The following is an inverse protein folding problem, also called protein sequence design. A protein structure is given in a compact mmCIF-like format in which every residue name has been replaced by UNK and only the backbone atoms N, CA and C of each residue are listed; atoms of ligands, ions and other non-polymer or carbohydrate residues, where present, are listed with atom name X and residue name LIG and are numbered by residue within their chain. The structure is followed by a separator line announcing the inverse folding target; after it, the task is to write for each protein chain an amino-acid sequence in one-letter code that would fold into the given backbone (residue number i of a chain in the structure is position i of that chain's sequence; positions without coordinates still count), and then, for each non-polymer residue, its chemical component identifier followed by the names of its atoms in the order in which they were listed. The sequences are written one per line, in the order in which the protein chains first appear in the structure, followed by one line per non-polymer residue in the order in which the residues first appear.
data_IF_395754256236
#
_entry.id   IF_395754256236
#
_cell.length_a   1.000
_cell.length_b   1.000
_cell.length_c   1.000
_cell.angle_alpha   90.00
_cell.angle_beta   90.00
_cell.angle_gamma   90.00
#
_symmetry.space_group_name_H-M   'P 1'
#
loop_
_entity.id
_entity.type
_entity.pdbx_description
1 polymer ?
#
# COMPACT_ATOMS: atom_id res chain seq x y z
N UNK A 1 -16.23 -22.21 -17.06
CA UNK A 1 -16.24 -20.68 -17.87
C UNK A 1 -14.59 -20.02 -17.48
N UNK A 2 -13.55 -20.12 -18.58
CA UNK A 2 -12.39 -19.76 -18.17
C UNK A 2 -12.22 -18.50 -18.04
N UNK A 3 -12.54 -17.96 -16.93
CA UNK A 3 -12.27 -16.83 -16.30
C UNK A 3 -11.31 -15.67 -16.65
N UNK A 4 -11.28 -14.65 -17.53
CA UNK A 4 -10.27 -14.01 -18.45
C UNK A 4 -9.31 -13.95 -17.39
N UNK A 5 -8.17 -13.54 -17.49
CA UNK A 5 -6.91 -13.57 -16.62
C UNK A 5 -7.38 -11.93 -16.06
N UNK A 6 -7.05 -11.90 -14.78
CA UNK A 6 -7.40 -10.50 -14.28
C UNK A 6 -6.62 -9.35 -14.81
N UNK A 7 -7.40 -8.28 -15.19
CA UNK A 7 -6.46 -6.87 -15.43
C UNK A 7 -6.71 -6.38 -14.35
N UNK A 8 -5.40 -5.37 -13.97
CA UNK A 8 -4.98 -4.67 -12.80
C UNK A 8 -4.86 -3.02 -13.47
N UNK A 9 -5.20 -1.87 -13.21
CA UNK A 9 -4.90 -1.02 -13.59
C UNK A 9 -4.06 -0.54 -11.97
N UNK A 10 -2.41 -0.42 -12.18
CA UNK A 10 -2.39 0.26 -10.62
C UNK A 10 -0.77 1.64 -11.57
N UNK A 11 -1.46 2.58 -10.36
CA UNK A 11 -1.39 3.66 -10.45
C UNK A 11 -0.42 4.39 -8.88
N UNK A 12 1.00 4.23 -9.44
CA UNK A 12 2.20 4.40 -8.56
C UNK A 12 3.22 5.71 -8.53
N UNK A 13 3.53 6.39 -7.79
CA UNK A 13 4.89 7.69 -7.65
C UNK A 13 5.87 6.85 -9.44
N UNK A 14 6.55 7.70 -9.58
CA UNK A 14 7.33 7.92 -10.71
C UNK A 14 8.55 7.02 -10.29
N UNK A 15 8.98 6.97 -9.23
CA UNK A 15 9.98 6.21 -8.92
C UNK A 15 10.06 4.97 -7.88
N UNK A 16 8.64 4.67 -8.01
CA UNK A 16 8.52 3.22 -7.49
C UNK A 16 8.46 2.30 -8.22
N UNK A 17 9.32 1.23 -7.88
CA UNK A 17 9.98 0.20 -8.80
C UNK A 17 9.58 -1.40 -8.24
N UNK A 18 8.94 -1.02 -6.62
CA UNK A 18 8.67 -2.69 -6.02
C UNK A 18 7.23 -3.34 -6.16
N UNK A 19 6.36 -2.24 -6.15
CA UNK A 19 5.04 -2.23 -6.20
C UNK A 19 4.34 -3.16 -7.23
N UNK A 20 4.79 -3.07 -8.54
CA UNK A 20 4.10 -3.73 -10.07
C UNK A 20 4.40 -5.15 -9.90
N UNK A 21 5.52 -5.53 -9.20
CA UNK A 21 6.04 -6.81 -9.48
C UNK A 21 5.66 -7.86 -7.92
N UNK A 22 5.62 -7.03 -7.04
CA UNK A 22 4.98 -7.75 -5.81
C UNK A 22 3.89 -7.73 -5.89
N UNK A 23 3.13 -6.69 -6.63
CA UNK A 23 1.47 -7.03 -6.49
C UNK A 23 1.37 -8.57 -7.70
N UNK A 24 1.54 -8.59 -8.53
CA UNK A 24 1.43 -9.83 -9.22
C UNK A 24 1.99 -10.63 -8.64
N UNK A 25 2.95 -11.08 -7.61
CA UNK A 25 2.80 -12.31 -6.59
C UNK A 25 1.71 -13.18 -6.14
N UNK A 26 1.40 -11.36 -5.09
CA UNK A 26 -0.14 -11.60 -4.43
C UNK A 26 -1.38 -12.02 -5.20
N UNK A 27 -1.80 -11.68 -6.52
CA UNK A 27 -2.48 -11.80 -7.93
C UNK A 27 -2.58 -13.42 -7.54
N UNK A 28 -3.93 -13.59 -8.11
CA UNK A 28 -4.36 -15.16 -8.97
C UNK A 28 -2.98 -15.20 -9.97
N UNK A 29 -2.77 -16.01 -10.25
CA UNK A 29 -1.76 -16.81 -11.49
C UNK A 29 -2.69 -16.54 -12.48
N UNK A 30 -1.76 -15.78 -13.66
CA UNK A 30 -2.29 -15.00 -14.85
C UNK A 30 -3.03 -13.32 -14.53
N UNK A 31 -3.14 -12.87 -13.78
CA UNK A 31 -3.37 -11.46 -13.88
C UNK A 31 -2.28 -10.50 -14.20
N UNK A 32 -3.05 -9.56 -14.49
CA UNK A 32 -1.52 -8.63 -15.19
C UNK A 32 -2.28 -7.22 -14.77
N UNK A 33 -1.08 -6.50 -14.60
CA UNK A 33 -0.88 -5.05 -14.31
C UNK A 33 -0.72 -3.86 -15.64
N UNK A 34 -1.21 -3.27 -15.77
CA UNK A 34 -1.16 -1.68 -16.75
C UNK A 34 -0.86 -0.94 -15.70
N UNK A 35 0.45 -0.61 -15.93
CA UNK A 35 1.00 0.49 -14.63
C UNK A 35 1.08 1.75 -15.30
N UNK A 36 0.33 3.00 -14.84
CA UNK A 36 0.84 4.56 -15.18
C UNK A 36 1.23 5.43 -13.88
N UNK A 37 2.40 5.61 -13.91
CA UNK A 37 3.59 6.46 -13.09
C UNK A 37 3.28 7.85 -13.20
N UNK A 38 2.47 8.22 -12.09
CA UNK A 38 2.31 9.51 -11.60
C UNK A 38 3.84 10.49 -11.13
N UNK A 39 3.85 11.21 -12.18
CA UNK A 39 5.03 12.22 -12.02
C UNK A 39 5.14 12.99 -11.15
N UNK A 40 6.45 13.04 -9.98
CA UNK A 40 5.98 14.02 -8.91
C UNK A 40 7.79 14.44 -8.81
N UNK A 41 8.33 15.48 -8.33
CA UNK A 41 9.63 15.52 -7.75
C UNK A 41 10.53 14.92 -7.11
N UNK A 42 11.85 15.46 -7.06
CA UNK A 42 13.06 14.24 -6.23
C UNK A 42 12.72 14.30 -4.88
N UNK A 43 11.86 14.86 -4.38
CA UNK A 43 11.69 15.21 -2.80
C UNK A 43 10.20 14.08 -2.46
N UNK A 44 10.34 14.13 -1.54
CA UNK A 44 9.35 12.93 -0.54
C UNK A 44 7.71 14.02 -0.84
N UNK A 45 7.11 13.29 -0.91
CA UNK A 45 5.94 13.48 -1.00
C UNK A 45 5.30 14.77 0.59
N UNK A 46 4.47 16.15 0.77
CA UNK A 46 4.57 16.66 1.44
C UNK A 46 3.06 16.90 1.28
N UNK A 47 2.01 17.65 2.31
CA UNK A 47 0.76 17.58 2.24
C UNK A 47 0.09 18.70 1.35
N UNK A 48 0.82 19.53 1.06
CA UNK A 48 0.83 20.51 0.00
C UNK A 48 1.09 20.10 -1.69
N UNK A 49 1.99 19.21 -1.41
CA UNK A 49 1.82 18.44 -2.50
C UNK A 49 0.48 17.80 -2.99
N UNK A 50 -0.16 17.08 -1.82
CA UNK A 50 -1.32 16.87 -2.40
C UNK A 50 -2.13 16.73 -3.39
N UNK A 51 -2.50 18.17 -3.47
CA UNK A 51 -3.61 18.91 -4.96
C UNK A 51 -3.30 18.12 -6.55
N UNK A 52 -1.84 18.94 -6.26
CA UNK A 52 -1.18 18.59 -7.76
C UNK A 52 -1.20 17.14 -7.85
N UNK A 53 -0.69 16.48 -7.23
CA UNK A 53 -0.42 14.81 -7.18
C UNK A 53 -1.55 14.47 -7.39
N UNK A 54 -2.68 14.44 -6.67
CA UNK A 54 -3.92 14.09 -7.58
C UNK A 54 -4.64 14.43 -9.10
N UNK A 55 -4.42 15.56 -8.75
CA UNK A 55 -5.39 16.17 -10.23
C UNK A 55 -4.16 15.30 -11.39
N UNK A 56 -3.14 14.97 -11.15
CA UNK A 56 -1.90 14.29 -12.11
C UNK A 56 -2.66 12.58 -11.88
N UNK A 57 -2.74 12.14 -11.23
CA UNK A 57 -3.33 11.22 -11.11
C UNK A 57 -5.00 10.39 -11.71
N UNK A 58 -5.51 11.81 -11.58
CA UNK A 58 -7.04 11.85 -12.67
C UNK A 58 -6.63 12.06 -14.00
N UNK A 59 -6.00 12.63 -14.38
CA UNK A 59 -5.60 13.16 -15.95
C UNK A 59 -5.38 11.88 -16.09
N UNK A 60 -4.24 11.11 -15.92
CA UNK A 60 -3.63 9.49 -15.98
C UNK A 60 -4.58 8.28 -16.11
N UNK A 61 -5.59 8.41 -15.35
CA UNK A 61 -6.52 7.65 -14.93
C UNK A 61 -7.38 7.71 -16.51
N UNK A 62 -7.61 8.52 -16.93
CA UNK A 62 -8.15 8.67 -18.22
C UNK A 62 -8.00 7.84 -19.28
N UNK A 63 -6.84 7.06 -19.24
CA UNK A 63 -6.18 5.88 -19.89
C UNK A 63 -7.09 4.54 -19.78
N UNK A 64 -7.51 4.78 -18.40
CA UNK A 64 -8.18 3.41 -18.15
C UNK A 64 -9.34 3.39 -18.99
N UNK A 65 -10.38 4.23 -18.48
CA UNK A 65 -11.47 4.36 -19.58
C UNK A 65 -11.36 3.91 -20.80
N UNK A 66 -10.05 4.28 -21.90
CA UNK A 66 -9.54 3.92 -23.04
C UNK A 66 -9.51 2.63 -23.20
N UNK A 67 -8.93 1.64 -22.35
CA UNK A 67 -8.82 0.61 -22.04
C UNK A 67 -9.22 0.18 -20.88
N UNK A 68 -10.56 -0.61 -20.67
CA UNK A 68 -10.51 -1.15 -19.06
C UNK A 68 -10.04 -2.06 -18.78
N UNK A 69 -9.90 -1.83 -17.33
CA UNK A 69 -9.04 -2.59 -16.30
C UNK A 69 -10.58 -3.01 -15.57
N UNK A 70 -10.20 -4.27 -14.83
CA UNK A 70 -11.01 -5.32 -13.68
C UNK A 70 -10.98 -4.14 -12.26
N UNK A 71 -10.24 -3.84 -11.84
CA UNK A 71 -9.97 -2.56 -11.16
C UNK A 71 -8.32 -1.51 -11.26
N UNK A 72 -8.59 -0.51 -10.33
CA UNK A 72 -8.07 0.14 -10.19
C UNK A 72 -7.12 0.48 -8.99
N UNK A 73 -6.08 0.28 -8.85
CA UNK A 73 -5.30 0.17 -7.28
C UNK A 73 -4.15 2.11 -7.52
N UNK A 74 -4.79 2.58 -6.97
CA UNK A 74 -3.46 4.04 -6.23
C UNK A 74 -2.97 3.85 -5.34
N UNK A 75 -1.56 3.42 -5.73
CA UNK A 75 -0.44 2.44 -5.11
C UNK A 75 0.30 3.32 -4.33
N UNK A 76 -0.35 4.88 -3.99
CA UNK A 76 0.78 5.89 -2.93
C UNK A 76 0.55 5.73 -1.73
N UNK A 77 1.32 5.17 -1.09
CA UNK A 77 0.63 4.82 0.36
C UNK A 77 0.56 6.14 1.36
N UNK A 78 1.76 7.18 0.93
CA UNK A 78 2.38 8.32 1.63
C UNK A 78 0.97 8.91 0.81
N UNK A 79 0.35 9.27 -0.14
CA UNK A 79 -0.37 10.55 -0.69
C UNK A 79 -1.73 10.25 0.06
N UNK A 80 -2.29 9.04 0.46
CA UNK A 80 -3.32 8.41 1.04
C UNK A 80 -3.62 9.50 2.39
N UNK A 81 -2.16 8.78 2.95
CA UNK A 81 -1.80 9.01 4.30
C UNK A 81 -1.48 10.55 4.84
N UNK A 82 -1.22 11.70 3.93
CA UNK A 82 -1.40 13.00 3.77
C UNK A 82 -2.70 13.47 3.43
N UNK A 83 -3.40 12.66 2.53
CA UNK A 83 -4.49 13.23 2.29
C UNK A 83 -5.81 13.14 3.59
N UNK A 84 -5.39 12.02 4.32
CA UNK A 84 -6.70 11.41 5.31
C UNK A 84 -7.84 10.67 4.67
N UNK A 85 -8.14 10.34 5.61
CA UNK A 85 -9.36 8.88 5.15
C UNK A 85 -10.46 9.55 4.41
N UNK A 86 -11.11 10.58 4.69
CA UNK A 86 -12.11 11.49 3.84
C UNK A 86 -11.62 11.52 2.33
N UNK A 87 -10.72 12.39 2.12
CA UNK A 87 -10.06 12.50 1.06
C UNK A 87 -9.45 11.55 0.21
N UNK A 88 -8.59 10.57 0.90
CA UNK A 88 -8.48 8.99 0.45
C UNK A 88 -9.47 8.73 -0.46
N UNK A 89 -10.94 8.60 0.07
CA UNK A 89 -11.80 7.88 -0.02
C UNK A 89 -12.33 8.72 -1.59
N UNK A 90 -12.59 10.25 -1.17
CA UNK A 90 -12.51 10.72 -2.31
C UNK A 90 -11.62 11.06 -3.52
N UNK A 91 -10.47 10.63 -3.35
CA UNK A 91 -9.59 10.28 -4.64
C UNK A 91 -9.98 8.70 -5.28
N UNK A 92 -10.60 7.83 -4.23
CA UNK A 92 -10.79 6.44 -4.91
C UNK A 92 -12.54 6.50 -5.71
N UNK A 93 -13.01 7.56 -5.33
CA UNK A 93 -14.35 8.06 -5.93
C UNK A 93 -14.23 8.55 -7.18
N UNK A 94 -13.58 9.65 -7.24
CA UNK A 94 -13.37 10.25 -8.59
C UNK A 94 -11.74 9.54 -9.15
N UNK A 95 -11.42 8.70 -8.82
CA UNK A 95 -10.98 7.58 -9.87
C UNK A 95 -11.74 6.88 -10.57
N UNK A 96 -12.56 5.85 -9.55
CA UNK A 96 -13.70 5.08 -10.01
C UNK A 96 -14.80 5.91 -11.03
N UNK A 97 -15.39 7.11 -10.89
CA UNK A 97 -16.12 7.71 -12.00
C UNK A 97 -15.16 7.69 -13.41
N UNK A 98 -13.84 8.32 -13.42
CA UNK A 98 -13.32 8.76 -14.18
C UNK A 98 -13.13 7.56 -15.17
N UNK A 99 -12.47 6.07 -14.58
CA UNK A 99 -11.68 4.69 -15.27
C UNK A 99 -13.45 4.21 -15.06
N UNK A 100 -14.39 3.97 -15.04
CA UNK A 100 -15.30 3.03 -14.82
C UNK A 100 -15.20 1.81 -13.99
N UNK A 101 -13.96 1.63 -13.36
CA UNK A 101 -13.76 0.42 -12.47
C UNK A 101 -13.76 0.94 -11.38
N UNK A 102 -14.31 -0.36 -10.21
CA UNK A 102 -13.87 0.05 -8.78
C UNK A 102 -12.15 0.41 -8.49
N UNK A 103 -12.15 1.41 -7.28
CA UNK A 103 -10.34 1.62 -6.86
C UNK A 103 -10.80 1.13 -5.69
N UNK A 104 -9.19 0.76 -5.63
CA UNK A 104 -8.42 0.69 -3.92
C UNK A 104 -7.71 1.58 -3.78
N UNK A 105 -7.27 1.95 -2.95
CA UNK A 105 -6.45 2.54 -2.15
C UNK A 105 -5.27 2.01 -1.13
N UNK A 106 -3.91 1.97 -1.40
CA UNK A 106 -2.96 1.25 -0.57
C UNK A 106 -3.56 1.70 0.79
N UNK A 107 -3.69 3.26 1.67
CA UNK A 107 -3.70 3.72 2.54
C UNK A 107 -5.57 3.31 3.32
N UNK A 108 -6.58 2.86 2.62
CA UNK A 108 -7.52 2.19 3.13
C UNK A 108 -7.19 0.92 3.61
N UNK A 109 -6.55 0.33 2.56
CA UNK A 109 -6.30 -1.47 2.20
C UNK A 109 -5.35 -1.88 3.32
N UNK A 110 -4.49 -0.90 4.13
CA UNK A 110 -3.69 -0.93 5.34
C UNK A 110 -5.05 -1.20 6.31
N UNK A 111 -5.66 -0.17 6.97
CA UNK A 111 -6.50 0.06 7.67
C UNK A 111 -7.58 -1.57 7.67
N UNK A 112 -8.22 -1.51 6.74
CA UNK A 112 -8.81 -3.17 6.27
C UNK A 112 -8.35 -4.14 6.75
N UNK A 113 -7.47 -4.36 6.01
CA UNK A 113 -6.81 -5.51 6.31
C UNK A 113 -5.79 -5.92 7.51
N UNK A 114 -6.12 -4.39 8.43
CA UNK A 114 -5.52 -4.67 10.06
C UNK A 114 -7.21 -5.15 10.68
N UNK A 115 -7.85 -4.10 10.49
CA UNK A 115 -9.49 -4.55 11.21
C UNK A 115 -10.04 -6.12 10.05
N UNK A 116 -9.78 -6.45 9.53
CA UNK A 116 -10.19 -7.97 9.14
C UNK A 116 -9.50 -8.83 9.77
N UNK A 117 -8.30 -8.69 9.84
CA UNK A 117 -7.01 -9.10 11.08
C UNK A 117 -7.17 -9.31 12.64
N UNK A 118 -8.12 -8.31 13.03
CA UNK A 118 -9.00 -8.11 14.29
C UNK A 118 -7.50 -7.50 15.16
N UNK A 119 -6.74 -6.79 14.46
CA UNK A 119 -5.12 -6.25 14.76
C UNK A 119 -5.63 -4.91 15.98
N UNK A 120 -5.43 -4.88 16.79
CA UNK A 120 -5.66 -3.52 18.02
C UNK A 120 -4.43 -2.44 18.24
N UNK A 121 -3.32 -4.01 18.65
CA UNK A 121 -2.19 -3.03 19.23
C UNK A 121 -0.93 -3.40 18.15
N UNK A 122 -0.75 -2.37 16.98
CA UNK A 122 -0.15 -2.80 16.36
C UNK A 122 1.87 -2.48 16.54
N UNK A 123 2.85 -3.34 15.62
CA UNK A 123 4.17 -3.07 15.80
C UNK A 123 3.79 -2.83 14.01
N UNK A 124 4.32 -1.66 13.76
CA UNK A 124 4.77 -0.39 12.92
C UNK A 124 6.19 0.02 12.32
N UNK A 125 6.66 -0.80 10.52
CA UNK A 125 8.05 -0.13 10.30
C UNK A 125 6.98 0.76 9.39
N UNK A 126 8.04 1.76 8.83
CA UNK A 126 7.81 3.11 7.87
C UNK A 126 9.26 3.41 7.13
N UNK A 127 9.01 3.95 6.31
CA UNK A 127 10.51 4.50 5.48
C UNK A 127 10.07 5.85 5.96
N UNK A 128 8.78 6.45 6.29
CA UNK A 128 8.95 7.91 6.52
C UNK A 128 9.12 8.44 7.68
N UNK A 129 9.58 10.27 7.43
CA UNK A 129 9.89 11.14 8.20
C UNK A 129 8.80 11.29 9.25
N UNK A 130 9.07 12.34 10.60
CA UNK A 130 8.16 12.59 11.71
C UNK A 130 6.80 12.56 11.24
N UNK A 131 6.90 13.84 10.03
CA UNK A 131 5.35 14.68 10.14
C UNK A 131 4.00 13.12 9.43
N UNK A 132 5.04 12.60 8.32
CA UNK A 132 3.75 11.71 7.67
C UNK A 132 3.88 10.46 9.08
N UNK A 133 4.81 9.70 9.33
CA UNK A 133 4.36 8.97 10.77
C UNK A 133 3.33 9.54 11.54
N UNK A 134 3.27 10.51 12.20
CA UNK A 134 2.34 11.49 13.15
C UNK A 134 0.92 11.08 12.02
N UNK A 135 1.32 11.76 10.80
CA UNK A 135 -0.50 11.62 9.97
C UNK A 135 -1.07 9.85 10.25
N UNK A 136 -0.09 9.01 10.16
CA UNK A 136 -0.39 7.60 9.98
C UNK A 136 -0.91 7.32 10.95
N UNK A 137 -0.20 7.54 12.44
CA UNK A 137 -0.58 7.10 13.70
C UNK A 137 -1.86 7.60 14.10
N UNK A 138 -2.12 8.72 13.40
CA UNK A 138 -3.37 9.31 13.34
C UNK A 138 -4.83 8.97 12.68
N UNK A 139 -4.31 8.27 11.40
CA UNK A 139 -5.51 7.34 10.77
C UNK A 139 -5.44 6.20 11.38
N UNK A 140 -4.19 5.69 11.45
CA UNK A 140 -4.78 4.26 12.33
C UNK A 140 -5.46 4.23 13.61
N UNK A 141 -5.38 4.89 14.88
CA UNK A 141 -6.33 5.61 15.89
C UNK A 141 -7.37 5.60 15.61
N UNK A 142 -8.00 6.90 14.80
CA UNK A 142 -9.36 7.11 14.73
C UNK A 142 -9.83 5.78 14.01
N UNK A 143 -9.62 4.64 13.39
CA UNK A 143 -9.61 3.57 12.87
C UNK A 143 -9.51 2.66 14.37
N UNK A 144 -9.56 2.68 15.17
CA UNK A 144 -9.24 2.24 16.55
C UNK A 144 -8.40 0.78 16.58
N UNK A 145 -7.24 1.82 15.92
CA UNK A 145 -5.85 0.77 15.68
C UNK A 145 -4.94 1.28 16.20
N UNK A 146 -4.01 0.89 17.96
CA UNK A 146 -3.15 1.36 18.06
C UNK A 146 -1.96 1.10 17.71
N UNK A 147 -1.08 2.20 17.80
CA UNK A 147 0.63 2.28 17.25
C UNK A 147 1.34 1.81 18.52
N UNK A 148 1.74 0.82 19.16
CA UNK A 148 1.97 0.21 19.81
C UNK A 148 3.63 0.41 20.11
N UNK A 149 4.54 -0.12 18.86
CA UNK A 149 5.85 -0.07 18.68
C UNK A 149 5.84 0.55 17.41
N UNK A 150 6.80 1.45 16.99
CA UNK A 150 6.78 2.16 15.66
C UNK A 150 8.53 2.35 15.46
N UNK A 151 9.18 2.01 14.42
CA UNK A 151 10.21 2.16 13.51
C UNK A 151 10.26 2.64 12.55
N UNK A 152 11.00 3.74 12.55
CA UNK A 152 11.26 4.50 10.91
C UNK A 152 12.94 4.25 10.24
N UNK A 153 13.03 4.59 8.75
CA UNK A 153 13.73 4.73 8.43
C UNK A 153 14.35 5.99 8.30
N UNK A 154 13.23 6.86 8.40
CA UNK A 154 13.73 8.18 8.07
C UNK A 154 14.24 8.94 6.63
N UNK A 155 13.71 7.59 5.69
CA UNK A 155 14.83 8.38 4.41
C UNK A 155 14.34 9.63 4.03
N UNK A 156 15.47 10.76 3.39
CA UNK A 156 15.42 12.14 3.44
C UNK A 156 14.81 12.20 1.89
N UNK A 157 14.96 11.30 0.96
CA UNK A 157 14.33 11.46 -0.10
C UNK A 157 14.37 10.25 -1.19
N UNK A 158 14.10 9.99 -2.04
CA UNK A 158 13.34 9.06 -2.56
C UNK A 158 14.26 7.93 -3.64
N UNK A 159 15.71 8.89 -3.40
CA UNK A 159 16.78 7.91 -3.71
C UNK A 159 16.72 7.21 -2.33
N UNK A 160 17.30 7.63 -1.15
CA UNK A 160 17.39 6.79 -0.49
C UNK A 160 16.41 5.97 0.06
N UNK A 161 15.55 6.12 0.06
CA UNK A 161 14.04 5.04 -0.04
C UNK A 161 14.31 3.99 -0.90
N UNK A 162 14.16 4.33 -2.29
CA UNK A 162 14.98 3.09 -2.79
C UNK A 162 15.73 2.26 -2.78
N UNK A 163 17.16 3.07 -1.87
CA UNK A 163 17.90 1.95 -1.32
C UNK A 163 17.83 0.84 0.00
N UNK A 164 16.30 0.76 0.38
CA UNK A 164 16.18 0.39 1.54
C UNK A 164 16.45 -1.69 0.87
N UNK A 165 16.78 -1.93 1.27
CA UNK A 165 16.79 -3.38 1.15
C UNK A 165 15.59 -4.29 2.47
N UNK A 166 15.83 -6.01 1.62
CA UNK A 166 15.01 -6.28 2.24
C UNK A 166 14.99 -6.92 3.62
N UNK A 167 16.71 -7.08 3.70
CA UNK A 167 17.38 -7.47 5.32
C UNK A 167 17.34 -6.10 5.74
N UNK A 168 17.06 -4.79 5.72
CA UNK A 168 17.03 -4.02 6.41
C UNK A 168 15.90 -3.79 6.72
N UNK A 169 14.81 -3.87 6.33
CA UNK A 169 13.42 -4.52 6.44
C UNK A 169 13.00 -5.29 7.80
N UNK A 170 13.55 -6.49 7.54
CA UNK A 170 13.46 -7.87 8.13
C UNK A 170 14.63 -7.21 9.65
N UNK A 171 15.22 -7.29 9.36
CA UNK A 171 16.47 -6.16 10.95
C UNK A 171 15.16 -5.01 11.51
N UNK A 172 14.66 -4.15 11.01
CA UNK A 172 13.77 -3.53 11.18
C UNK A 172 12.19 -3.54 11.87
N UNK A 173 12.14 -5.00 11.18
CA UNK A 173 10.66 -5.44 11.46
C UNK A 173 10.84 -6.29 13.10
N UNK A 174 12.07 -7.05 13.36
CA UNK A 174 12.40 -7.69 14.25
C UNK A 174 12.74 -6.71 15.35
N UNK A 175 13.48 -5.76 15.27
CA UNK A 175 13.70 -4.53 16.22
C UNK A 175 12.06 -3.84 16.68
N UNK A 176 11.47 -3.89 16.03
CA UNK A 176 10.05 -3.16 16.37
C UNK A 176 9.15 -4.05 17.23
N UNK A 177 9.27 -5.06 15.94
CA UNK A 177 7.65 -6.20 16.62
C UNK A 177 8.38 -6.81 18.52
N UNK A 178 6.80 -6.70 19.15
CA UNK A 178 7.04 -6.93 20.31
C UNK A 178 5.58 -8.40 20.26
N UNK A 179 5.53 -9.02 21.51
CA UNK A 179 4.56 -9.89 22.27
C UNK A 179 3.58 -9.39 22.04
N UNK A 180 3.27 -8.15 22.70
CA UNK A 180 2.00 -7.21 23.49
C UNK A 180 1.68 -6.76 21.80
N UNK A 181 2.22 -7.20 20.86
CA UNK A 181 1.70 -6.54 19.08
C UNK A 181 0.64 -7.51 18.57
N UNK A 182 -0.55 -7.57 18.39
CA UNK A 182 -1.30 -8.54 17.41
C UNK A 182 -0.94 -8.76 16.15
N UNK A 183 -0.09 -7.72 15.34
CA UNK A 183 0.20 -7.71 14.02
C UNK A 183 1.76 -6.47 14.13
N UNK A 184 2.43 -6.85 12.56
CA UNK A 184 3.42 -6.23 12.42
C UNK A 184 2.63 -5.39 10.98
N UNK A 185 2.87 -4.22 10.81
CA UNK A 185 2.63 -3.58 9.74
C UNK A 185 3.64 -2.95 8.70
N UNK A 186 4.28 -3.38 8.22
CA UNK A 186 4.87 -2.40 7.07
C UNK A 186 4.62 -1.90 6.15
N UNK A 187 4.65 -0.44 6.03
CA UNK A 187 4.53 0.31 5.50
C UNK A 187 4.93 1.24 4.38
N UNK A 188 4.43 1.41 3.23
CA UNK A 188 5.47 1.81 2.17
C UNK A 188 5.11 1.06 0.87
N UNK A 189 4.75 1.22 -0.20
CA UNK A 189 4.82 0.74 -1.36
C UNK A 189 5.69 0.44 -2.28
N UNK A 190 6.73 0.86 -1.91
CA UNK A 190 8.44 0.95 -2.50
C UNK A 190 9.20 -0.06 -1.76
N UNK A 191 8.55 -0.12 -0.63
CA UNK A 191 9.51 -1.62 0.74
C UNK A 191 9.38 -2.33 0.28
N UNK A 192 10.86 -3.58 -0.25
CA UNK A 192 10.17 -4.89 -0.94
C UNK A 192 9.64 -6.01 0.64
N UNK A 193 8.80 -6.51 0.16
CA UNK A 193 8.28 -7.23 1.28
C UNK A 193 7.79 -8.43 1.08
N UNK A 194 7.39 -8.88 -0.24
CA UNK A 194 6.88 -10.19 -0.65
C UNK A 194 7.08 -11.10 -0.47
N UNK A 195 8.44 -11.61 -0.14
CA UNK A 195 9.70 -12.77 0.48
C UNK A 195 9.53 -12.75 1.88
N UNK A 196 9.46 -11.27 2.30
CA UNK A 196 9.96 -11.83 3.99
C UNK A 196 8.62 -11.92 4.61
N UNK A 197 7.23 -11.80 4.51
CA UNK A 197 6.13 -11.90 4.87
C UNK A 197 6.24 -12.78 5.90
N UNK A 198 5.72 -13.65 4.74
CA UNK A 198 5.38 -15.04 5.27
C UNK A 198 6.90 -15.65 6.34
N UNK A 199 7.73 -15.73 6.13
CA UNK A 199 8.84 -15.95 7.33
C UNK A 199 8.81 -15.36 8.40
N UNK A 200 8.39 -13.97 8.52
CA UNK A 200 8.13 -13.11 9.40
C UNK A 200 6.81 -13.32 10.88
N UNK A 201 6.10 -13.52 9.64
CA UNK A 201 4.67 -14.57 9.95
C UNK A 201 5.13 -16.09 10.80
N UNK A 202 5.83 -16.48 10.38
CA UNK A 202 6.26 -17.81 10.66
C UNK A 202 6.86 -17.86 12.36
N UNK A 203 8.11 -16.86 12.00
CA UNK A 203 8.57 -16.48 13.28
C UNK A 203 8.24 -15.92 14.51
N UNK A 204 7.24 -14.53 14.14
CA UNK A 204 6.55 -13.92 15.31
C UNK A 204 5.06 -14.43 15.62
N UNK A 205 4.77 -15.60 14.80
CA UNK A 205 3.24 -16.53 14.94
C UNK A 205 2.26 -15.22 15.29
N UNK A 206 2.48 -13.98 14.32
CA UNK A 206 1.68 -13.37 14.46
C UNK A 206 1.30 -12.40 12.52
N UNK A 207 0.25 -12.36 12.23
CA UNK A 207 -0.20 -11.35 11.27
C UNK A 207 1.31 -10.81 10.78
N UNK A 208 1.71 -10.44 9.77
CA UNK A 208 2.29 -9.55 9.12
C UNK A 208 1.85 -8.97 7.79
N UNK A 209 1.52 -8.35 7.59
CA UNK A 209 1.17 -7.21 6.73
C UNK A 209 2.01 -6.02 6.30
N UNK A 210 1.87 -5.79 4.68
CA UNK A 210 2.78 -4.65 3.91
C UNK A 210 1.68 -4.21 3.35
N UNK A 211 1.51 -2.73 2.72
CA UNK A 211 1.42 -2.01 2.23
C UNK A 211 0.55 -2.75 0.52
N UNK A 212 1.67 -3.70 0.18
CA UNK A 212 1.23 -4.37 -0.96
C UNK A 212 0.67 -5.50 -0.55
N UNK A 213 0.37 -6.65 0.40
CA UNK A 213 -0.15 -7.54 0.50
C UNK A 213 -1.56 -6.79 1.55
N UNK A 214 -1.72 -5.81 1.53
CA UNK A 214 -2.80 -5.33 2.25
C UNK A 214 -3.65 -4.59 0.57
N UNK A 215 -2.80 -4.40 0.11
CA UNK A 215 -3.68 -3.38 -1.51
C UNK A 215 -3.94 -4.88 -2.27
N UNK A 216 -3.40 -5.95 -2.41
CA UNK A 216 -3.62 -7.08 -3.25
C UNK A 216 -4.81 -7.89 -2.56
N UNK A 217 -4.79 -8.02 -0.94
CA UNK A 217 -5.93 -8.89 -0.38
C UNK A 217 -7.30 -7.46 -1.17
N UNK A 218 -7.13 -6.57 -0.50
CA UNK A 218 -8.03 -5.81 -0.77
C UNK A 218 -9.13 -5.68 -2.14
N UNK A 219 -7.97 -5.39 -3.27
CA UNK A 219 -8.04 -5.96 -4.58
C UNK A 219 -8.87 -7.27 -4.88
N UNK A 220 -8.41 -8.46 -4.02
CA UNK A 220 -8.88 -9.42 -4.48
C UNK A 220 -10.19 -9.91 -3.62
N UNK A 221 -10.89 -8.92 -2.71
CA UNK A 221 -11.77 -9.29 -1.59
C UNK A 221 -12.74 -8.28 -2.65
N UNK A 222 -12.54 -6.91 -3.18
CA UNK A 222 -13.42 -6.39 -4.12
C UNK A 222 -13.81 -7.44 -5.30
N UNK A 223 -12.58 -8.04 -5.88
CA UNK A 223 -13.11 -8.81 -6.74
C UNK A 223 -13.80 -10.29 -7.01
N UNK A 224 -14.40 -10.81 -5.76
CA UNK A 224 -14.73 -11.76 -5.31
C UNK A 224 -13.96 -13.17 -5.77
N UNK A 225 -12.41 -12.60 -5.54
CA UNK A 225 -11.20 -14.31 -6.08
C UNK A 225 -10.40 -14.32 -4.88
N UNK A 226 -9.25 -15.29 -4.72
CA UNK A 226 -8.73 -15.42 -3.88
C UNK A 226 -7.44 -14.60 -4.25
N UNK A 227 -6.78 -14.40 -2.77
CA UNK A 227 -5.22 -14.00 -2.68
C UNK A 227 -4.15 -15.14 -3.16
N UNK A 228 -3.18 -15.08 -3.58
CA UNK A 228 -2.40 -16.28 -3.90
C UNK A 228 -1.70 -16.66 -2.83
N UNK A 229 -1.88 -17.86 -2.73
CA UNK A 229 -0.98 -18.17 -1.00
C UNK A 229 0.51 -18.33 -1.40
N UNK A 230 0.77 -17.88 -0.26
CA UNK A 230 2.25 -18.14 0.24
C UNK A 230 2.68 -19.50 0.30
N UNK A 231 3.09 -19.78 -1.18
CA UNK A 231 3.87 -21.29 -1.26
C UNK A 231 4.99 -21.31 0.06
#
# INVERSE_FOLDING_TARGET
MNKSALRIGLMVPANNTTMEGELLEWLPQGATCRTLRIPRQAGLLTKADIPAYVGQAEALARAFADDPVDLVVYGCTAAGILAGPERDAGIAGSLSAITGSPVVTTANSMVESLRGAHAHDIALVTPYAAEVNGQLKSLLARSGIAVRRMSSFEAANVEELGKIGQDAVVARARETMDKECDALFIACSQLPTRSIVGPLEKEFKRPVWSSIKATAWRACETLGVSLRDEG
#
